data_IF_668483012474
#
_entry.id   IF_668483012474
#
_cell.length_a   1.000
_cell.length_b   1.000
_cell.length_c   1.000
_cell.angle_alpha   90.00
_cell.angle_beta   90.00
_cell.angle_gamma   90.00
#
_symmetry.space_group_name_H-M   'P 1'
#
loop_
_entity.id
_entity.type
_entity.pdbx_description
1 polymer ?
#
# COMPACT_ATOMS: atom_id res chain seq x y z
N UNK A 1 -12.80 -12.68 -15.01
CA UNK A 1 -10.96 -12.40 -15.11
C UNK A 1 -10.57 -12.92 -16.77
N UNK A 2 -10.06 -12.71 -17.28
CA UNK A 2 -9.27 -13.04 -18.67
C UNK A 2 -7.65 -14.08 -17.97
N UNK A 3 -8.03 -14.98 -18.61
CA UNK A 3 -6.44 -15.72 -18.87
C UNK A 3 -5.35 -15.28 -19.22
N UNK A 4 -4.28 -15.32 -18.90
CA UNK A 4 -3.00 -15.06 -19.52
C UNK A 4 -1.75 -16.79 -19.66
N UNK A 5 -1.53 -16.83 -20.47
CA UNK A 5 -0.07 -17.71 -20.32
C UNK A 5 1.15 -17.16 -20.36
N UNK A 6 1.92 -17.31 -19.41
CA UNK A 6 3.31 -16.50 -19.47
C UNK A 6 4.26 -17.62 -19.31
N UNK A 7 5.50 -17.72 -19.74
CA UNK A 7 6.85 -18.59 -19.95
C UNK A 7 7.39 -17.87 -18.86
N UNK A 8 8.45 -18.71 -18.33
CA UNK A 8 8.62 -18.07 -17.07
C UNK A 8 10.23 -19.14 -16.86
N UNK A 9 10.62 -18.97 -16.34
CA UNK A 9 11.70 -19.81 -16.13
C UNK A 9 11.69 -20.84 -14.89
N UNK A 10 12.18 -22.27 -14.85
CA UNK A 10 11.41 -23.38 -13.56
C UNK A 10 11.86 -23.06 -12.35
N UNK A 11 12.75 -22.39 -12.09
CA UNK A 11 13.64 -21.92 -11.31
C UNK A 11 12.77 -20.64 -10.52
N UNK A 12 12.48 -19.66 -11.58
CA UNK A 12 11.96 -18.49 -10.64
C UNK A 12 10.14 -19.03 -10.55
N UNK A 13 9.68 -19.86 -11.03
CA UNK A 13 8.51 -21.14 -10.78
C UNK A 13 8.26 -21.27 -9.45
N UNK A 14 9.47 -22.24 -8.98
CA UNK A 14 9.44 -22.84 -7.45
C UNK A 14 9.85 -21.67 -6.91
N UNK A 15 10.63 -20.87 -6.77
CA UNK A 15 11.04 -19.53 -5.72
C UNK A 15 9.68 -18.70 -5.46
N UNK A 16 9.39 -18.21 -6.52
CA UNK A 16 7.78 -17.77 -6.90
C UNK A 16 6.80 -18.34 -5.63
N UNK A 17 6.57 -19.70 -5.98
CA UNK A 17 5.84 -20.44 -5.17
C UNK A 17 6.01 -20.79 -4.00
N UNK A 18 7.27 -20.59 -3.59
CA UNK A 18 7.59 -20.54 -2.09
C UNK A 18 7.16 -19.33 -1.37
N UNK A 19 7.82 -18.28 -1.68
CA UNK A 19 7.76 -16.80 -1.45
C UNK A 19 6.52 -16.55 -1.27
N UNK A 20 5.33 -17.04 -2.24
CA UNK A 20 3.45 -16.79 -2.14
C UNK A 20 3.66 -17.82 -0.95
N UNK A 21 3.61 -18.69 -0.49
CA UNK A 21 3.47 -20.02 0.52
C UNK A 21 3.72 -18.99 1.75
N UNK A 22 5.35 -18.37 2.14
CA UNK A 22 5.11 -17.60 3.12
C UNK A 22 4.51 -16.64 3.46
N UNK A 23 4.03 -16.24 2.15
CA UNK A 23 3.37 -14.47 2.76
C UNK A 23 1.79 -15.29 2.69
N UNK A 24 0.81 -16.89 2.48
CA UNK A 24 -0.13 -16.95 2.46
C UNK A 24 -1.01 -16.35 1.43
N UNK A 25 -0.74 -16.59 0.37
CA UNK A 25 -1.39 -15.85 -1.13
C UNK A 25 -0.89 -16.80 -1.96
N UNK A 26 -1.48 -16.76 -3.40
CA UNK A 26 -1.55 -17.80 -4.27
C UNK A 26 -0.33 -17.05 -4.82
N UNK A 27 0.07 -18.11 -5.72
CA UNK A 27 1.56 -17.36 -6.71
C UNK A 27 0.75 -16.70 -7.99
N UNK A 28 -0.55 -16.77 -8.37
CA UNK A 28 -1.32 -15.71 -9.25
C UNK A 28 -1.41 -14.47 -8.69
N UNK A 29 -1.80 -14.44 -7.14
CA UNK A 29 -1.85 -13.35 -6.53
C UNK A 29 -0.75 -12.69 -6.46
N UNK A 30 0.46 -12.87 -6.42
CA UNK A 30 1.84 -12.67 -6.16
C UNK A 30 1.79 -11.76 -7.53
N UNK A 31 1.73 -12.69 -8.89
CA UNK A 31 2.15 -11.79 -10.22
C UNK A 31 1.17 -10.80 -10.61
N UNK A 32 0.09 -11.48 -9.90
CA UNK A 32 -1.24 -10.31 -10.51
C UNK A 32 -0.45 -8.52 -9.25
N UNK A 33 -0.69 -8.81 -8.21
CA UNK A 33 -0.09 -7.93 -7.33
C UNK A 33 1.37 -6.66 -7.77
N UNK A 34 2.44 -7.86 -7.84
CA UNK A 34 3.59 -7.30 -8.52
C UNK A 34 2.92 -6.33 -10.07
N UNK A 35 2.19 -6.66 -10.87
CA UNK A 35 2.37 -6.42 -12.14
C UNK A 35 0.96 -4.99 -12.02
N UNK A 36 0.13 -5.23 -11.03
CA UNK A 36 -0.58 -3.77 -10.86
C UNK A 36 0.10 -3.08 -9.56
N UNK A 37 0.72 -3.04 -9.19
CA UNK A 37 1.99 -1.84 -8.68
C UNK A 37 3.42 -1.34 -9.50
N UNK A 38 2.95 -2.15 -10.42
CA UNK A 38 4.70 -1.86 -11.86
C UNK A 38 3.82 -0.87 -12.45
N UNK A 39 2.40 -1.24 -12.72
CA UNK A 39 1.78 -0.74 -13.99
C UNK A 39 1.18 0.66 -13.34
N UNK A 40 0.61 0.68 -11.96
CA UNK A 40 0.19 1.85 -11.08
C UNK A 40 1.79 2.14 -10.01
N UNK A 41 2.46 2.82 -10.66
CA UNK A 41 3.27 2.90 -9.35
C UNK A 41 2.59 3.61 -7.96
N UNK A 42 2.53 3.13 -6.84
CA UNK A 42 1.77 4.17 -6.12
C UNK A 42 2.53 5.14 -6.21
N UNK A 43 1.23 6.40 -6.54
CA UNK A 43 0.88 6.92 -6.48
C UNK A 43 1.57 7.85 -5.25
N UNK A 44 2.42 8.26 -4.94
CA UNK A 44 2.88 9.21 -3.68
C UNK A 44 1.82 10.53 -3.69
N UNK A 45 1.34 10.85 -5.01
CA UNK A 45 0.15 11.82 -4.54
C UNK A 45 -0.70 11.84 -3.69
N UNK A 46 -0.76 10.84 -2.58
CA UNK A 46 -1.51 10.63 -1.72
C UNK A 46 -1.05 11.66 -0.39
N UNK A 47 0.62 11.33 -0.17
CA UNK A 47 1.30 11.83 0.46
C UNK A 47 1.66 13.74 0.13
N UNK A 48 2.12 13.58 -1.03
CA UNK A 48 1.84 14.73 -1.74
C UNK A 48 0.70 15.86 -1.59
N UNK A 49 -0.47 15.28 -1.70
CA UNK A 49 -1.88 15.90 -1.93
C UNK A 49 -1.87 16.31 -0.14
N UNK A 50 -1.60 15.29 1.42
CA UNK A 50 -1.81 15.31 2.31
C UNK A 50 -0.74 16.15 2.89
N UNK A 51 0.45 16.38 2.54
CA UNK A 51 1.24 17.95 2.69
C UNK A 51 0.50 19.00 2.72
N UNK A 52 0.76 19.02 0.88
CA UNK A 52 -0.52 20.23 0.56
C UNK A 52 -1.71 20.46 1.37
N UNK A 53 -1.96 19.36 1.74
CA UNK A 53 -3.68 19.88 2.58
C UNK A 53 -3.15 20.80 3.99
N UNK A 54 -2.29 19.83 4.54
CA UNK A 54 -1.85 20.59 5.62
C UNK A 54 -1.44 21.66 5.92
N UNK A 55 -0.70 21.93 4.55
CA UNK A 55 0.27 23.55 4.18
C UNK A 55 -0.56 24.15 4.16
N UNK A 56 -1.75 24.35 3.60
CA UNK A 56 -2.98 25.39 3.44
C UNK A 56 -3.86 25.41 4.51
N UNK A 57 -3.79 24.70 5.90
CA UNK A 57 -4.86 24.91 6.80
C UNK A 57 -3.81 25.73 7.70
N UNK A 58 -3.94 26.80 7.84
CA UNK A 58 -4.27 27.76 8.44
C UNK A 58 -4.65 27.91 10.37
N UNK A 59 -3.91 26.97 11.06
CA UNK A 59 -4.25 26.66 12.32
C UNK A 59 -3.72 27.73 13.35
N UNK A 60 -4.53 28.74 13.95
CA UNK A 60 -4.44 29.88 15.12
C UNK A 60 -3.85 28.30 16.67
N UNK A 61 -3.28 28.08 16.42
CA UNK A 61 -2.80 27.42 18.34
C UNK A 61 -3.27 27.88 19.33
N UNK A 62 -4.32 28.75 19.40
CA UNK A 62 -5.02 28.74 21.09
C UNK A 62 -4.44 27.06 21.32
N UNK A 63 -3.60 27.57 22.72
CA UNK A 63 -2.62 26.09 23.41
C UNK A 63 -3.56 25.12 23.97
N UNK A 64 -4.73 24.56 23.22
CA UNK A 64 -5.88 23.74 23.53
C UNK A 64 -4.62 21.96 23.34
N UNK A 65 -4.25 21.95 24.76
CA UNK A 65 -3.70 19.70 24.85
C UNK A 65 -4.80 19.37 25.49
N UNK A 66 -5.11 18.25 25.06
CA UNK A 66 -6.00 17.85 25.35
C UNK A 66 -4.83 16.14 26.07
N UNK A 67 -5.57 15.82 27.37
CA UNK A 67 -5.44 14.49 28.18
C UNK A 67 -5.92 13.04 27.38
N UNK A 68 -5.01 12.30 27.35
CA UNK A 68 -5.17 11.08 26.42
C UNK A 68 -7.34 10.92 26.97
N UNK A 69 -7.12 10.94 28.17
CA UNK A 69 -8.79 10.84 28.54
C UNK A 69 -9.62 11.43 27.82
N UNK A 70 -9.27 12.37 27.47
CA UNK A 70 -10.49 13.46 26.62
C UNK A 70 -10.27 12.99 25.29
N UNK A 71 -9.21 12.76 24.63
CA UNK A 71 -9.21 12.18 23.01
C UNK A 71 -10.42 11.12 23.30
N UNK A 72 -10.33 10.22 24.30
CA UNK A 72 -11.27 8.80 24.03
C UNK A 72 -12.44 9.18 24.27
N UNK A 73 -12.87 10.47 24.55
CA UNK A 73 -14.61 11.13 25.14
C UNK A 73 -15.05 11.83 23.81
N UNK A 74 -14.68 12.49 23.28
CA UNK A 74 -15.09 12.92 22.10
C UNK A 74 -15.35 12.04 20.83
#
# INVERSE_FOLDING_TARGET
>A
MKKITLSLDEDIITAGQEYAKHQNISFNSLIRKLLEQTIHPQKNEWLDDTFSLMDKVYISSEKKQWTRDELYRE
#
